data_IF_624054599579
#
_entry.id   IF_624054599579
#
_cell.length_a   1.000
_cell.length_b   1.000
_cell.length_c   1.000
_cell.angle_alpha   90.00
_cell.angle_beta   90.00
_cell.angle_gamma   90.00
#
_symmetry.space_group_name_H-M   'P 1'
#
loop_
_entity.id
_entity.type
_entity.pdbx_description
1 polymer ?
#
# COMPACT_ATOMS: atom_id res chain seq x y z
N UNK A 1 -6.03 -23.98 -27.77
CA UNK A 1 -5.19 -23.94 -26.28
C UNK A 1 -4.20 -23.41 -26.78
N UNK A 2 -3.62 -22.04 -25.60
CA UNK A 2 -2.21 -21.48 -25.87
C UNK A 2 -1.43 -21.84 -25.18
N UNK A 3 0.27 -22.09 -25.05
CA UNK A 3 1.31 -22.69 -23.98
C UNK A 3 2.02 -21.58 -23.96
N UNK A 4 2.29 -21.10 -22.80
CA UNK A 4 3.50 -20.26 -22.29
C UNK A 4 4.28 -20.84 -21.14
N UNK A 5 5.41 -19.72 -20.76
CA UNK A 5 6.31 -20.15 -19.79
C UNK A 5 5.60 -19.88 -18.37
N UNK A 6 4.91 -18.72 -18.59
CA UNK A 6 4.39 -17.83 -17.19
C UNK A 6 2.53 -17.56 -17.91
N UNK A 7 1.81 -18.07 -16.56
CA UNK A 7 0.50 -17.14 -16.48
C UNK A 7 0.57 -16.66 -15.32
N UNK A 8 -0.03 -14.92 -15.26
CA UNK A 8 0.04 -14.27 -14.45
C UNK A 8 -1.10 -13.61 -14.10
N UNK A 9 -1.92 -13.79 -13.05
CA UNK A 9 -3.63 -13.09 -13.31
C UNK A 9 -3.20 -12.13 -12.30
N UNK A 10 -3.79 -10.99 -13.10
CA UNK A 10 -4.15 -9.76 -12.31
C UNK A 10 -3.30 -8.62 -12.83
N UNK A 11 -3.55 -7.60 -13.19
CA UNK A 11 -2.80 -6.12 -13.98
C UNK A 11 -2.45 -5.68 -12.97
N UNK A 12 -2.20 -5.47 -11.67
CA UNK A 12 -2.16 -4.64 -10.52
C UNK A 12 -0.46 -4.61 -10.53
N UNK A 13 -0.15 -4.31 -9.16
CA UNK A 13 1.24 -3.61 -9.08
C UNK A 13 2.02 -4.71 -9.06
N UNK A 14 2.00 -5.84 -8.07
CA UNK A 14 2.29 -7.05 -8.09
C UNK A 14 2.31 -8.00 -9.56
N UNK A 15 1.38 -8.32 -9.83
CA UNK A 15 1.41 -9.37 -11.30
C UNK A 15 2.13 -7.84 -12.51
N UNK A 16 2.03 -7.15 -12.82
CA UNK A 16 2.40 -5.76 -13.58
C UNK A 16 3.85 -6.50 -13.73
N UNK A 17 4.39 -6.26 -11.92
CA UNK A 17 5.90 -6.13 -11.48
C UNK A 17 6.41 -7.87 -12.10
N UNK A 18 5.71 -8.69 -11.87
CA UNK A 18 6.20 -10.09 -11.79
C UNK A 18 6.23 -10.25 -13.83
N UNK A 19 5.57 -9.94 -14.43
CA UNK A 19 5.55 -10.48 -15.67
C UNK A 19 6.50 -9.16 -16.59
N UNK A 20 6.85 -7.75 -16.01
CA UNK A 20 7.85 -7.33 -16.14
C UNK A 20 9.60 -8.53 -16.23
N UNK A 21 9.68 -8.83 -15.06
CA UNK A 21 10.75 -9.12 -14.58
C UNK A 21 11.10 -10.73 -14.96
N UNK A 22 10.06 -11.14 -15.00
CA UNK A 22 9.92 -12.83 -15.93
C UNK A 22 9.97 -12.51 -17.50
N UNK A 23 9.04 -11.75 -18.46
CA UNK A 23 9.69 -11.34 -19.89
C UNK A 23 11.20 -10.86 -19.74
N UNK A 24 11.67 -10.18 -18.97
CA UNK A 24 12.84 -9.40 -19.18
C UNK A 24 13.83 -10.51 -19.19
N UNK A 25 13.78 -11.84 -17.65
CA UNK A 25 14.09 -12.63 -18.28
C UNK A 25 14.22 -14.12 -19.24
N UNK A 26 13.62 -13.11 -20.05
CA UNK A 26 13.24 -14.42 -21.35
C UNK A 26 11.99 -15.18 -21.73
N UNK A 27 11.30 -15.59 -20.55
CA UNK A 27 10.15 -16.20 -20.68
C UNK A 27 9.10 -15.91 -21.05
N UNK A 28 8.22 -16.59 -21.76
CA UNK A 28 6.81 -16.31 -22.74
C UNK A 28 5.96 -16.34 -21.61
N UNK A 29 5.61 -15.00 -20.88
CA UNK A 29 4.69 -14.46 -20.07
C UNK A 29 3.11 -14.15 -20.83
N UNK A 30 2.09 -14.56 -20.04
CA UNK A 30 1.17 -14.26 -20.70
C UNK A 30 0.31 -13.50 -19.11
N UNK A 31 -0.51 -12.38 -19.25
CA UNK A 31 -0.31 -11.65 -18.06
C UNK A 31 -2.43 -11.56 -18.63
N UNK A 32 -3.20 -11.91 -17.73
CA UNK A 32 -4.57 -12.13 -17.54
C UNK A 32 -5.21 -11.15 -16.40
N UNK A 33 -5.90 -9.74 -17.15
CA UNK A 33 -6.52 -8.68 -16.20
C UNK A 33 -8.00 -8.73 -16.77
N UNK A 34 -8.71 -8.57 -15.06
CA UNK A 34 -10.34 -8.53 -16.12
C UNK A 34 -11.19 -7.41 -16.46
N UNK A 35 -10.26 -6.53 -15.35
CA UNK A 35 -10.97 -4.35 -15.56
C UNK A 35 -9.91 -4.56 -17.03
N UNK A 36 -10.56 -3.23 -17.53
CA UNK A 36 -10.15 -1.93 -18.18
C UNK A 36 -9.60 -1.44 -17.80
N UNK A 37 -7.97 -1.16 -17.88
CA UNK A 37 -7.14 -0.28 -17.09
C UNK A 37 -7.43 0.99 -18.14
N UNK A 38 -7.31 2.05 -17.18
CA UNK A 38 -6.68 3.04 -15.81
C UNK A 38 -8.02 2.34 -15.03
N UNK A 39 -7.89 1.64 -13.76
CA UNK A 39 -9.14 1.88 -12.97
C UNK A 39 -9.05 2.28 -11.39
N UNK A 40 -9.92 2.55 -10.93
CA UNK A 40 -9.02 3.04 -9.32
C UNK A 40 -9.29 2.36 -8.61
N UNK A 41 -8.32 2.29 -7.35
CA UNK A 41 -7.89 1.43 -6.20
C UNK A 41 -7.27 1.99 -5.39
N UNK A 42 -7.60 2.14 -3.66
CA UNK A 42 -7.37 1.95 -2.90
C UNK A 42 -5.82 1.80 -2.54
N UNK A 43 -5.07 2.64 -2.20
CA UNK A 43 -3.71 2.49 -1.59
C UNK A 43 -2.63 3.32 -2.53
N UNK A 44 -2.51 4.63 -2.04
CA UNK A 44 -2.17 5.51 -2.77
C UNK A 44 -0.62 6.63 -1.89
N UNK A 45 -0.36 5.75 -1.08
CA UNK A 45 0.97 6.40 -0.49
C UNK A 45 1.53 5.27 -0.38
N UNK A 46 2.68 5.81 -0.87
CA UNK A 46 4.39 4.75 -1.23
C UNK A 46 5.10 4.90 -0.23
N UNK A 47 6.13 3.86 -0.02
CA UNK A 47 7.05 3.77 1.31
C UNK A 47 8.15 4.42 0.08
N UNK A 48 9.68 5.15 0.45
CA UNK A 48 10.85 5.38 0.20
C UNK A 48 11.17 3.94 -0.40
N UNK A 49 11.69 3.02 0.34
CA UNK A 49 12.10 1.61 -0.08
C UNK A 49 11.45 0.80 -1.61
N UNK A 50 10.24 1.58 -1.87
CA UNK A 50 9.74 1.18 -3.26
C UNK A 50 10.87 2.36 -4.45
N UNK A 51 11.78 3.53 -3.68
CA UNK A 51 12.35 3.86 -4.87
C UNK A 51 13.21 3.18 -5.62
N UNK A 52 14.04 1.86 -5.32
CA UNK A 52 14.96 1.15 -6.07
C UNK A 52 14.04 0.63 -7.29
N UNK A 53 13.15 -0.05 -6.15
CA UNK A 53 12.93 -1.16 -7.03
C UNK A 53 11.94 -0.63 -8.20
N UNK A 54 11.51 0.95 -8.00
CA UNK A 54 10.68 1.83 -9.57
C UNK A 54 11.89 2.21 -10.29
N UNK A 55 13.25 2.16 -10.49
CA UNK A 55 14.23 2.35 -10.78
C UNK A 55 14.47 1.16 -10.97
N UNK A 56 15.01 -0.06 -10.53
CA UNK A 56 15.00 -1.56 -11.15
C UNK A 56 14.07 -2.02 -12.08
N UNK A 57 12.53 -1.45 -12.12
CA UNK A 57 11.58 -1.47 -13.30
C UNK A 57 11.94 -0.59 -14.54
N UNK A 58 12.73 0.13 -14.38
CA UNK A 58 13.00 1.29 -15.47
C UNK A 58 11.58 2.22 -15.69
N UNK A 59 10.83 2.45 -14.23
CA UNK A 59 9.77 3.49 -14.15
C UNK A 59 10.12 4.68 -13.43
N UNK A 60 10.78 4.53 -12.96
CA UNK A 60 10.91 6.06 -11.76
C UNK A 60 11.53 7.24 -12.53
N UNK A 61 11.89 7.42 -14.04
CA UNK A 61 11.77 8.79 -14.15
C UNK A 61 10.22 8.96 -14.67
N UNK A 62 9.48 7.87 -15.26
CA UNK A 62 7.77 8.32 -15.65
C UNK A 62 7.55 8.91 -14.09
N UNK A 63 7.53 8.13 -13.04
CA UNK A 63 7.03 8.50 -11.63
C UNK A 63 7.33 9.68 -11.18
N UNK A 64 8.51 9.91 -11.18
CA UNK A 64 9.10 11.94 -10.96
C UNK A 64 8.24 12.91 -11.49
N UNK A 65 7.80 12.28 -12.67
CA UNK A 65 7.02 13.31 -13.19
C UNK A 65 5.86 13.23 -13.32
N UNK A 66 5.11 12.14 -12.79
CA UNK A 66 3.51 12.07 -12.95
C UNK A 66 2.95 12.01 -11.36
N UNK A 67 3.74 12.25 -10.20
CA UNK A 67 3.26 11.98 -9.02
C UNK A 67 3.89 12.44 -8.18
N UNK A 68 3.20 13.21 -7.12
CA UNK A 68 3.65 14.18 -6.32
C UNK A 68 4.62 12.81 -4.87
N UNK A 69 5.45 13.76 -4.82
CA UNK A 69 6.73 13.24 -3.68
C UNK A 69 6.24 13.28 -2.33
N UNK A 70 6.70 12.58 -1.31
CA UNK A 70 6.22 12.24 -0.49
C UNK A 70 7.03 12.35 0.64
N UNK A 71 7.62 13.30 1.25
CA UNK A 71 8.82 13.69 2.34
C UNK A 71 8.47 12.71 3.81
N UNK A 72 7.55 12.88 4.06
CA UNK A 72 6.93 11.91 5.24
C UNK A 72 5.60 11.62 5.58
N UNK A 73 5.22 11.72 6.90
CA UNK A 73 4.21 10.99 7.61
C UNK A 73 3.73 12.16 8.87
N UNK A 74 2.68 12.49 8.77
CA UNK A 74 2.58 13.25 10.17
C UNK A 74 1.34 12.54 10.52
N UNK A 75 1.17 12.83 11.78
CA UNK A 75 -0.15 11.90 12.85
C UNK A 75 -0.44 13.26 13.67
N UNK A 76 -1.74 13.15 13.22
CA UNK A 76 -2.32 14.58 14.08
C UNK A 76 -3.71 13.78 15.30
N UNK A 77 -3.79 14.67 15.99
CA UNK A 77 -5.43 14.58 16.75
C UNK A 77 -6.12 14.88 15.91
N UNK A 78 -6.73 14.12 15.43
CA UNK A 78 -8.30 14.55 14.32
C UNK A 78 -9.65 15.22 15.29
N UNK A 79 -9.59 15.10 16.24
CA UNK A 79 -10.67 16.21 16.99
C UNK A 79 -10.18 17.66 17.57
N UNK A 80 -8.96 17.15 17.77
CA UNK A 80 -8.33 19.18 17.85
C UNK A 80 -7.73 19.39 16.84
N UNK A 81 -7.05 18.89 15.88
CA UNK A 81 -6.48 19.15 14.78
C UNK A 81 -5.43 19.42 14.75
N UNK A 82 -4.34 19.26 16.13
CA UNK A 82 -3.53 19.46 16.38
C UNK A 82 -2.40 18.18 15.58
N UNK A 83 -1.05 18.56 15.15
CA UNK A 83 -0.11 17.60 15.15
C UNK A 83 0.83 16.85 16.50
N UNK A 84 0.43 15.88 16.54
CA UNK A 84 0.55 14.90 17.26
C UNK A 84 1.96 14.27 17.31
N UNK A 85 2.90 14.35 16.02
CA UNK A 85 4.18 13.77 15.61
C UNK A 85 4.07 14.07 13.70
N UNK A 86 5.29 14.15 13.28
CA UNK A 86 5.71 14.53 12.08
C UNK A 86 7.43 13.11 12.05
N UNK A 87 6.69 12.80 10.58
CA UNK A 87 8.23 11.63 10.78
C UNK A 87 8.85 11.82 8.75
N UNK A 88 9.71 12.51 8.84
CA UNK A 88 10.55 12.90 7.82
C UNK A 88 11.25 11.99 7.48
N UNK A 89 11.30 11.52 6.36
CA UNK A 89 12.32 10.43 5.85
C UNK A 89 13.48 10.70 5.41
N UNK A 90 14.24 12.44 5.18
CA UNK A 90 14.98 12.69 5.17
C UNK A 90 16.11 13.02 6.81
N UNK A 91 15.46 12.27 7.66
CA UNK A 91 16.27 12.21 8.69
C UNK A 91 17.31 11.34 9.06
N UNK A 92 16.84 10.00 8.60
CA UNK A 92 17.45 8.14 8.08
C UNK A 92 18.40 8.51 6.40
N UNK A 93 17.41 8.77 5.80
CA UNK A 93 17.53 8.44 4.15
C UNK A 93 18.61 10.13 3.87
N UNK A 94 19.57 9.93 3.19
CA UNK A 94 20.18 11.05 3.02
C UNK A 94 20.23 11.34 1.29
N UNK A 95 19.81 10.71 0.73
CA UNK A 95 19.48 10.98 -0.62
C UNK A 95 17.78 11.00 -1.23
N UNK A 96 18.20 11.72 -2.61
CA UNK A 96 16.93 11.63 -3.02
C UNK A 96 15.60 10.77 -3.22
N UNK A 97 15.89 9.52 -2.58
CA UNK A 97 15.14 8.10 -2.45
C UNK A 97 13.88 8.23 -1.36
N UNK A 98 14.48 9.61 -0.25
CA UNK A 98 13.89 9.70 1.05
C UNK A 98 12.07 10.23 0.41
N UNK A 99 12.55 10.79 -0.54
CA UNK A 99 10.94 11.67 -1.28
C UNK A 99 10.38 10.06 -1.75
N UNK A 100 9.54 9.52 -1.47
CA UNK A 100 8.74 8.52 -2.07
C UNK A 100 7.61 9.37 -2.82
N UNK A 101 6.44 8.36 -2.97
CA UNK A 101 5.40 9.02 -4.02
C UNK A 101 4.03 9.24 -3.28
N UNK A 102 2.71 9.96 -3.64
CA UNK A 102 1.51 10.22 -3.41
C UNK A 102 1.14 9.92 -4.80
N UNK A 103 0.51 8.82 -5.06
CA UNK A 103 -0.14 8.25 -6.32
C UNK A 103 -1.69 8.30 -6.44
N UNK A 104 -1.96 8.53 -7.49
CA UNK A 104 -3.34 8.06 -8.04
C UNK A 104 -3.04 6.79 -8.45
N UNK A 105 -4.24 6.41 -7.93
CA UNK A 105 -3.29 4.43 -8.67
C UNK A 105 -4.20 3.83 -10.04
N UNK A 106 -5.21 4.93 -10.87
CA UNK A 106 -5.26 4.43 -11.88
C UNK A 106 -4.26 4.91 -13.05
N UNK A 107 -3.60 6.01 -12.79
CA UNK A 107 -2.47 6.03 -13.89
C UNK A 107 -1.50 5.25 -13.20
N UNK A 108 -0.68 4.87 -12.44
CA UNK A 108 0.21 4.40 -11.20
C UNK A 108 0.36 2.92 -12.05
N UNK A 109 -1.04 1.67 -12.05
CA UNK A 109 -1.10 0.77 -12.33
C UNK A 109 -1.50 0.38 -13.55
N UNK A 110 -2.17 1.51 -14.28
CA UNK A 110 -1.70 1.42 -15.80
C UNK A 110 -0.35 1.81 -16.59
N UNK A 111 0.71 2.70 -15.39
CA UNK A 111 1.99 2.45 -16.14
C UNK A 111 2.54 1.46 -15.99
N UNK A 112 2.72 0.89 -14.62
CA UNK A 112 3.08 -0.64 -14.65
C UNK A 112 2.83 -1.71 -15.32
N UNK A 113 1.19 -1.82 -15.17
CA UNK A 113 0.83 -2.52 -16.85
C UNK A 113 1.49 -2.38 -18.29
N UNK A 114 1.56 -1.12 -18.87
CA UNK A 114 1.85 -1.01 -19.97
C UNK A 114 3.87 -1.00 -19.84
N UNK A 115 4.37 -1.34 -18.55
CA UNK A 115 5.65 -1.56 -18.55
C UNK A 115 5.85 -2.86 -18.45
N UNK A 116 4.80 -3.74 -18.28
CA UNK A 116 5.16 -5.38 -18.50
C UNK A 116 5.08 -5.38 -20.15
N UNK A 117 4.13 -4.92 -20.70
CA UNK A 117 3.87 -4.78 -21.94
C UNK A 117 5.29 -4.48 -22.97
N UNK A 118 5.61 -3.33 -22.36
CA UNK A 118 6.87 -3.06 -23.31
C UNK A 118 8.02 -3.61 -22.78
N UNK A 119 8.22 -4.84 -21.84
CA UNK A 119 8.78 -5.48 -21.65
C UNK A 119 8.60 -7.73 -22.03
N UNK A 120 8.12 -7.08 -23.07
CA UNK A 120 7.60 -8.22 -23.79
C UNK A 120 6.27 -9.51 -23.07
N UNK A 121 5.91 -8.96 -21.91
CA UNK A 121 4.31 -9.70 -21.76
C UNK A 121 3.73 -9.50 -22.45
N UNK A 122 2.81 -10.53 -22.77
CA UNK A 122 1.13 -10.57 -23.67
C UNK A 122 0.24 -10.27 -22.37
N UNK A 123 -0.61 -8.66 -22.75
CA UNK A 123 -1.19 -8.55 -21.80
C UNK A 123 -2.76 -8.44 -22.25
N UNK A 124 -3.78 -9.42 -21.97
CA UNK A 124 -4.89 -8.73 -22.06
C UNK A 124 -5.48 -8.55 -20.90
N UNK A 125 -6.06 -7.72 -21.02
CA UNK A 125 -7.26 -6.87 -20.62
C UNK A 125 -8.56 -7.33 -20.64
N UNK A 126 -10.28 -7.09 -20.21
CA UNK A 126 -10.78 -7.91 -20.03
C UNK A 126 -11.39 -8.94 -19.98
N UNK A 127 -9.81 -9.75 -19.78
CA UNK A 127 -9.90 -11.49 -19.42
C UNK A 127 -10.17 -11.78 -18.23
N UNK A 128 -11.16 -12.22 -17.78
CA UNK A 128 -11.22 -12.55 -16.22
C UNK A 128 -11.02 -13.96 -16.25
N UNK A 129 -10.23 -14.59 -15.60
CA UNK A 129 -9.91 -15.97 -15.60
C UNK A 129 -11.03 -16.41 -14.35
N UNK A 130 -11.61 -17.83 -15.16
CA UNK A 130 -12.58 -18.18 -14.31
C UNK A 130 -12.55 -19.30 -13.48
N UNK A 131 -11.41 -20.18 -14.09
CA UNK A 131 -11.17 -21.43 -13.57
C UNK A 131 -9.46 -21.62 -13.16
N UNK A 132 -8.71 -22.49 -12.38
CA UNK A 132 -7.07 -22.43 -12.58
C UNK A 132 -7.22 -24.33 -11.93
N UNK A 133 -6.57 -24.75 -12.52
CA UNK A 133 -5.93 -26.28 -12.25
C UNK A 133 -4.64 -25.98 -12.05
N UNK A 134 -4.08 -26.64 -10.49
CA UNK A 134 -2.46 -25.95 -10.52
C UNK A 134 -2.24 -27.94 -10.03
N UNK A 135 -3.45 -28.53 -9.83
CA UNK A 135 -3.34 -29.98 -9.27
C UNK A 135 -3.01 -30.92 -9.96
N UNK A 136 -3.27 -30.55 -11.22
CA UNK A 136 -3.83 -32.72 -12.27
C UNK A 136 -2.45 -32.50 -12.91
N UNK A 137 -1.05 -31.67 -12.46
CA UNK A 137 -0.36 -32.20 -13.41
C UNK A 137 0.79 -31.32 -12.54
N UNK A 138 1.99 -31.78 -11.87
CA UNK A 138 3.01 -30.96 -11.06
C UNK A 138 3.75 -30.22 -12.17
N UNK A 139 3.92 -30.46 -13.08
CA UNK A 139 4.81 -29.65 -13.93
C UNK A 139 4.26 -28.81 -15.25
N UNK A 140 2.83 -28.37 -14.60
CA UNK A 140 2.21 -27.66 -15.67
C UNK A 140 0.54 -26.92 -15.03
N UNK A 141 0.16 -25.53 -15.45
CA UNK A 141 -0.96 -25.56 -14.95
C UNK A 141 -2.24 -25.45 -16.44
N UNK A 142 -3.01 -25.55 -15.86
CA UNK A 142 -3.99 -24.80 -17.03
C UNK A 142 -5.17 -23.90 -16.38
N UNK A 143 -5.02 -22.80 -17.30
CA UNK A 143 -6.34 -21.64 -16.87
C UNK A 143 -7.26 -21.26 -17.97
N UNK A 144 -8.59 -21.01 -17.15
CA UNK A 144 -9.40 -20.88 -17.93
C UNK A 144 -10.06 -19.88 -17.93
N UNK A 145 -9.91 -18.37 -18.89
CA UNK A 145 -10.59 -16.99 -18.71
C UNK A 145 -11.45 -17.03 -19.35
N UNK A 146 -12.09 -15.78 -19.72
CA UNK A 146 -13.62 -15.84 -20.57
C UNK A 146 -13.00 -13.60 -20.94
N UNK A 147 -12.94 -13.64 -22.26
CA UNK A 147 -12.87 -12.13 -22.79
C UNK A 147 -14.11 -11.65 -22.62
N UNK A 148 -13.97 -10.17 -23.40
CA UNK A 148 -15.08 -9.41 -22.96
C UNK A 148 -16.23 -9.77 -23.87
N UNK A 149 -15.88 -9.96 -25.11
CA UNK A 149 -16.93 -10.83 -25.87
C UNK A 149 -17.42 -11.93 -25.30
N UNK A 150 -17.43 -12.93 -24.16
CA UNK A 150 -17.84 -13.73 -23.73
C UNK A 150 -17.21 -15.23 -23.73
N UNK A 151 -15.96 -15.08 -25.21
CA UNK A 151 -15.46 -16.45 -25.57
C UNK A 151 -14.22 -16.91 -24.65
N UNK A 152 -14.14 -17.94 -24.41
CA UNK A 152 -13.41 -18.72 -23.18
C UNK A 152 -12.44 -19.37 -23.93
N UNK A 153 -11.45 -19.10 -23.46
CA UNK A 153 -9.57 -18.83 -23.51
C UNK A 153 -9.09 -20.03 -22.76
N UNK A 154 -8.44 -21.00 -23.44
CA UNK A 154 -7.52 -22.12 -22.18
C UNK A 154 -6.38 -21.65 -22.31
N UNK A 155 -5.38 -21.54 -21.32
CA UNK A 155 -4.39 -21.55 -21.29
C UNK A 155 -3.26 -22.48 -20.75
N UNK A 156 -2.38 -23.07 -21.05
CA UNK A 156 -1.60 -24.08 -20.43
C UNK A 156 -0.29 -23.41 -20.18
N UNK A 157 0.37 -23.56 -18.96
CA UNK A 157 1.56 -22.95 -18.41
C UNK A 157 2.28 -23.51 -17.82
N UNK A 158 3.95 -23.41 -17.99
CA UNK A 158 4.95 -24.61 -16.73
C UNK A 158 4.38 -23.79 -15.32
N UNK A 159 4.32 -22.71 -15.28
CA UNK A 159 4.00 -21.95 -13.68
C UNK A 159 3.41 -20.88 -13.58
N UNK A 160 2.31 -20.64 -12.61
CA UNK A 160 1.10 -19.98 -12.41
C UNK A 160 1.52 -18.61 -11.54
N UNK A 161 1.28 -17.60 -11.60
CA UNK A 161 1.44 -16.05 -10.52
C UNK A 161 0.61 -15.81 -10.31
N UNK A 162 -0.13 -15.93 -8.99
CA UNK A 162 -1.84 -14.98 -8.43
C UNK A 162 -1.43 -14.07 -8.03
N UNK A 163 -1.52 -13.17 -8.87
CA UNK A 163 -1.71 -11.72 -8.10
C UNK A 163 -2.82 -11.24 -8.54
N UNK A 164 -3.83 -11.87 -8.77
CA UNK A 164 -5.17 -11.54 -8.63
C UNK A 164 -5.87 -10.61 -6.95
N UNK A 165 -4.68 -9.84 -6.45
CA UNK A 165 -5.18 -9.22 -5.51
C UNK A 165 -6.31 -9.59 -4.84
N UNK A 166 -7.34 -8.69 -4.04
CA UNK A 166 -8.36 -9.05 -3.03
C UNK A 166 -9.25 -10.41 -2.92
N UNK A 167 -9.09 -10.63 -4.27
CA UNK A 167 -9.67 -11.92 -5.06
C UNK A 167 -9.66 -13.17 -3.81
N UNK A 168 -7.30 -12.81 -4.26
CA UNK A 168 -7.22 -14.73 -3.74
C UNK A 168 -7.35 -15.84 -4.08
N UNK A 169 -7.44 -15.63 -5.85
CA UNK A 169 -8.13 -16.91 -6.31
C UNK A 169 -7.94 -18.16 -6.26
N UNK A 170 -6.70 -18.52 -6.08
CA UNK A 170 -6.32 -19.87 -5.61
C UNK A 170 -6.53 -20.12 -3.78
N UNK A 171 -6.50 -18.98 -3.13
CA UNK A 171 -6.80 -18.59 -1.76
C UNK A 171 -8.31 -19.24 -1.42
N UNK A 172 -9.21 -18.59 -2.38
CA UNK A 172 -10.39 -18.71 -2.60
C UNK A 172 -11.00 -19.91 -2.60
N UNK A 173 -10.24 -20.67 -4.01
CA UNK A 173 -11.06 -21.96 -4.68
C UNK A 173 -10.67 -22.62 -3.67
N UNK A 174 -9.75 -22.99 -3.52
CA UNK A 174 -9.25 -24.52 -2.33
C UNK A 174 -9.41 -23.75 -1.15
N UNK A 175 -9.67 -23.06 -0.57
CA UNK A 175 -10.48 -22.94 1.21
C UNK A 175 -9.10 -22.37 1.93
N UNK A 176 -8.08 -21.74 1.75
CA UNK A 176 -6.71 -21.67 2.11
C UNK A 176 -6.98 -20.24 3.04
N UNK A 177 -7.80 -19.44 2.07
CA UNK A 177 -8.16 -17.88 2.74
C UNK A 177 -8.88 -17.92 4.27
N UNK A 178 -8.63 -17.17 5.25
CA UNK A 178 -9.07 -16.86 6.30
C UNK A 178 -9.55 -15.32 6.81
N UNK A 179 -10.09 -15.04 6.89
CA UNK A 179 -10.25 -13.44 7.52
C UNK A 179 -9.81 -13.48 9.23
N UNK A 180 -8.94 -12.25 9.40
CA UNK A 180 -8.72 -11.84 10.55
C UNK A 180 -9.89 -10.76 11.42
N UNK A 181 -10.46 -12.08 11.91
CA UNK A 181 -11.67 -11.15 12.99
C UNK A 181 -11.32 -10.09 14.00
N UNK A 182 -9.58 -9.78 14.06
CA UNK A 182 -9.13 -8.84 14.94
C UNK A 182 -8.56 -7.38 14.35
N UNK A 183 -9.40 -7.46 12.77
CA UNK A 183 -8.97 -6.28 12.01
C UNK A 183 -10.29 -6.36 11.16
N UNK A 184 -11.43 -6.09 12.26
CA UNK A 184 -12.90 -6.15 11.25
C UNK A 184 -12.90 -4.50 11.10
N UNK A 185 -12.36 -4.20 10.04
CA UNK A 185 -12.72 -3.00 9.81
C UNK A 185 -13.23 -2.33 8.00
N UNK A 186 -13.75 -1.23 7.79
CA UNK A 186 -14.19 -1.03 6.39
C UNK A 186 -13.77 0.74 6.32
N UNK A 187 -13.20 0.93 5.15
CA UNK A 187 -12.85 2.25 4.64
C UNK A 187 -13.87 2.52 3.83
N UNK A 188 -14.32 3.81 3.93
CA UNK A 188 -14.68 4.48 2.77
C UNK A 188 -14.16 6.08 2.67
N UNK A 189 -13.82 6.12 1.32
CA UNK A 189 -13.38 7.56 0.99
C UNK A 189 -13.50 7.85 -0.74
N UNK A 190 -13.23 8.95 -1.23
CA UNK A 190 -13.38 9.36 -2.48
C UNK A 190 -12.06 10.66 -3.08
N UNK A 191 -11.75 10.70 -4.24
CA UNK A 191 -10.59 11.97 -4.06
C UNK A 191 -11.59 13.36 -4.23
N UNK A 192 -10.80 14.10 -3.74
CA UNK A 192 -11.55 15.78 -3.24
C UNK A 192 -10.84 16.48 -4.25
N UNK A 193 -11.21 17.24 -5.31
CA UNK A 193 -10.88 18.24 -6.05
C UNK A 193 -11.38 19.43 -5.50
N UNK A 194 -10.30 21.01 -5.78
CA UNK A 194 -10.60 22.06 -5.39
C UNK A 194 -10.04 22.43 -3.75
N UNK A 195 -8.90 21.51 -3.80
CA UNK A 195 -8.35 21.53 -2.41
C UNK A 195 -7.29 22.72 -2.59
N UNK A 196 -6.87 23.67 -1.58
CA UNK A 196 -5.71 24.47 -1.22
C UNK A 196 -5.10 24.14 -0.50
N UNK A 197 -3.95 23.52 -1.40
CA UNK A 197 -2.94 23.11 -0.71
C UNK A 197 -1.80 23.69 -0.04
N UNK A 198 -1.73 25.08 0.46
CA UNK A 198 -1.55 25.93 1.40
C UNK A 198 -1.55 25.70 2.95
N UNK A 199 -0.49 25.54 3.13
CA UNK A 199 -0.09 25.19 5.05
C UNK A 199 -0.26 23.55 5.21
N UNK A 200 -1.64 23.14 5.75
CA UNK A 200 -1.55 21.60 5.91
C UNK A 200 -0.62 20.70 5.68
N UNK A 201 -0.76 21.01 4.23
CA UNK A 201 -0.20 19.45 3.20
C UNK A 201 0.92 19.78 2.17
N UNK A 202 1.94 21.19 2.72
CA UNK A 202 2.52 21.16 1.96
C UNK A 202 3.73 20.58 2.29
N UNK A 203 4.62 20.22 1.24
CA UNK A 203 5.71 18.81 1.70
C UNK A 203 5.35 17.57 0.95
N UNK A 204 3.74 17.43 0.24
CA UNK A 204 2.97 16.31 0.53
C UNK A 204 3.03 15.18 1.07
N UNK A 205 3.12 15.58 2.60
CA UNK A 205 2.87 14.50 3.30
C UNK A 205 1.67 14.13 3.42
N UNK A 206 2.12 12.67 4.18
CA UNK A 206 0.71 11.95 4.74
C UNK A 206 0.31 12.26 5.47
N UNK A 207 -1.20 12.70 5.83
CA UNK A 207 -1.52 12.82 6.66
C UNK A 207 -2.28 11.69 7.30
N UNK A 208 -2.27 11.54 8.60
CA UNK A 208 -2.96 10.57 9.63
C UNK A 208 -3.73 10.83 10.46
N UNK A 209 -4.70 11.16 11.20
CA UNK A 209 -6.18 11.59 11.68
C UNK A 209 -6.33 10.76 12.58
N UNK A 210 -5.92 10.45 14.09
CA UNK A 210 -6.63 9.91 14.97
C UNK A 210 -7.97 10.04 15.45
N UNK A 211 -9.44 9.50 15.19
CA UNK A 211 -10.45 9.49 15.28
C UNK A 211 -10.85 9.20 17.05
N UNK A 212 -12.25 9.48 16.98
CA UNK A 212 -12.44 8.94 18.81
C UNK A 212 -12.28 7.68 19.15
N UNK A 213 -12.25 7.15 20.82
CA UNK A 213 -12.58 5.97 20.92
C UNK A 213 -13.93 5.11 20.29
N UNK A 214 -14.77 6.29 19.75
CA UNK A 214 -16.27 5.66 19.38
C UNK A 214 -15.71 5.16 18.01
N UNK A 215 -15.59 5.39 16.95
CA UNK A 215 -15.38 4.99 15.61
C UNK A 215 -13.68 3.97 16.02
N UNK A 216 -12.88 4.03 17.31
CA UNK A 216 -11.83 3.34 16.73
C UNK A 216 -10.85 2.90 15.49
N UNK A 217 -10.57 4.30 14.86
CA UNK A 217 -10.40 4.76 13.38
C UNK A 217 -9.67 5.42 12.84
N UNK A 218 -9.23 5.70 12.02
CA UNK A 218 -8.35 7.19 11.26
C UNK A 218 -8.73 7.77 10.06
N UNK A 219 -8.48 9.06 10.00
CA UNK A 219 -8.59 9.49 8.91
C UNK A 219 -7.50 9.65 7.92
N UNK A 220 -7.03 9.50 6.38
CA UNK A 220 -6.20 10.23 6.34
C UNK A 220 -6.65 11.41 4.83
N UNK A 221 -5.56 12.31 4.59
CA UNK A 221 -5.34 12.90 3.55
C UNK A 221 -3.96 13.05 2.85
N UNK A 222 -4.27 12.86 1.46
CA UNK A 222 -2.94 12.46 0.67
C UNK A 222 -3.09 13.52 -0.49
N UNK A 223 -2.15 14.15 -0.42
CA UNK A 223 -2.48 14.92 -2.36
C UNK A 223 -1.99 13.93 -2.88
N UNK A 224 -2.90 14.49 -4.08
CA UNK A 224 -2.72 13.48 -5.47
C UNK A 224 -1.90 14.11 -6.91
N UNK A 225 -2.25 15.86 -6.58
CA UNK A 225 -1.96 16.50 -7.55
C UNK A 225 -1.52 18.17 -6.72
N UNK A 226 -2.12 19.17 -7.35
CA UNK A 226 -1.44 20.21 -6.83
C UNK A 226 -3.10 20.86 -6.95
N UNK A 227 -4.53 19.86 -6.60
CA UNK A 227 -5.73 20.87 -6.16
C UNK A 227 -6.30 19.71 -6.12
N UNK A 228 -5.89 18.50 -5.49
CA UNK A 228 -6.94 17.02 -5.46
C UNK A 228 -6.06 16.40 -4.58
N UNK A 229 -6.50 16.04 -3.54
CA UNK A 229 -6.26 15.03 -2.22
C UNK A 229 -7.12 13.69 -2.56
N UNK A 230 -6.86 12.61 -2.01
CA UNK A 230 -7.36 11.26 -1.58
C UNK A 230 -7.72 11.67 0.10
N UNK A 231 -8.71 11.76 0.30
CA UNK A 231 -9.34 11.32 1.37
C UNK A 231 -10.28 10.72 2.18
N UNK A 232 -10.41 9.96 3.45
CA UNK A 232 -11.39 8.92 3.56
C UNK A 232 -11.34 8.74 5.37
N UNK A 233 -11.72 7.22 5.87
CA UNK A 233 -11.60 6.91 6.86
C UNK A 233 -11.96 5.63 7.04
N UNK A 234 -10.91 5.07 8.55
CA UNK A 234 -11.32 3.71 8.43
C UNK A 234 -11.62 3.70 9.67
N UNK A 235 -13.02 2.77 10.14
CA UNK A 235 -13.32 2.62 11.27
C UNK A 235 -14.18 1.24 11.30
N UNK A 236 -14.26 0.53 12.72
CA UNK A 236 -14.71 -0.76 12.94
C UNK A 236 -15.67 -1.10 11.97
N UNK A 237 -16.01 -2.10 12.09
CA UNK A 237 -17.51 -2.62 10.77
C UNK A 237 -18.88 -2.61 12.02
N UNK A 238 -18.38 -2.59 13.12
CA UNK A 238 -20.02 -2.34 13.83
C UNK A 238 -20.59 -0.93 13.57
N UNK A 239 -19.96 -0.20 13.89
CA UNK A 239 -19.38 1.24 14.04
C UNK A 239 -20.30 1.46 12.66
N UNK A 240 -19.55 1.42 12.24
CA UNK A 240 -19.82 1.39 10.26
C UNK A 240 -21.63 0.86 9.81
N UNK A 241 -22.26 -0.33 10.52
CA UNK A 241 -23.12 -0.86 10.20
C UNK A 241 -24.42 0.33 11.02
N UNK A 242 -24.36 0.25 12.44
CA UNK A 242 -24.82 1.33 13.16
C UNK A 242 -24.94 2.64 12.61
N UNK A 243 -24.29 3.62 12.12
CA UNK A 243 -24.36 4.52 11.30
C UNK A 243 -25.09 4.53 10.18
N UNK A 244 -25.03 3.46 9.59
CA UNK A 244 -25.86 3.18 8.10
C UNK A 244 -27.40 3.00 8.39
N UNK A 245 -27.36 2.27 9.33
CA UNK A 245 -28.87 1.78 9.76
C UNK A 245 -29.60 3.11 9.81
N UNK A 246 -28.94 3.86 11.12
CA UNK A 246 -29.41 4.89 11.43
C UNK A 246 -29.90 6.31 10.26
N UNK A 247 -28.86 6.35 9.62
CA UNK A 247 -29.14 7.03 7.95
C UNK A 247 -29.94 6.42 7.23
N UNK A 248 -30.30 5.08 7.17
CA UNK A 248 -30.81 4.88 5.91
C UNK A 248 -32.34 4.68 6.74
N UNK A 249 -32.56 4.93 8.18
CA UNK A 249 -34.19 4.90 8.55
C UNK A 249 -34.30 6.52 9.19
N UNK A 250 -33.21 7.25 8.91
CA UNK A 250 -33.42 8.59 8.32
C UNK A 250 -34.16 9.15 7.34
N UNK A 251 -33.73 7.95 6.09
CA UNK A 251 -34.10 8.15 4.65
C UNK A 251 -33.09 9.10 3.87
N UNK A 252 -31.65 8.77 4.28
CA UNK A 252 -30.47 9.42 3.20
C UNK A 252 -30.24 8.17 2.16
N UNK A 253 -30.21 9.15 1.22
CA UNK A 253 -29.86 8.29 -0.19
C UNK A 253 -28.50 8.36 -0.96
N UNK A 254 -27.84 8.60 -0.04
CA UNK A 254 -25.96 8.73 -0.35
C UNK A 254 -25.93 8.47 0.90
N UNK A 255 -25.74 7.25 1.72
CA UNK A 255 -25.29 7.34 3.31
C UNK A 255 -23.65 7.25 3.14
N UNK A 256 -22.84 6.50 3.00
CA UNK A 256 -22.21 6.72 2.25
C UNK A 256 -21.11 8.27 2.51
N UNK A 257 -22.00 8.56 1.92
CA UNK A 257 -21.09 9.59 0.91
C UNK A 257 -21.51 11.01 2.82
N UNK A 258 -22.88 10.87 2.85
CA UNK A 258 -23.20 11.32 4.22
C UNK A 258 -22.21 11.31 5.15
N UNK A 259 -21.72 9.91 5.37
CA UNK A 259 -21.40 9.15 7.01
C UNK A 259 -19.38 9.96 6.47
N UNK A 260 -19.39 9.77 5.35
CA UNK A 260 -17.69 10.37 5.25
C UNK A 260 -17.66 11.24 5.01
N UNK A 261 -18.63 12.38 4.96
CA UNK A 261 -18.60 13.55 4.99
C UNK A 261 -18.55 14.34 7.03
N UNK A 262 -19.66 13.24 7.39
CA UNK A 262 -20.07 13.11 9.00
C UNK A 262 -18.66 13.10 9.82
N UNK A 263 -18.08 12.33 9.25
CA UNK A 263 -16.62 11.30 9.91
C UNK A 263 -15.49 12.73 9.50
N UNK A 264 -15.55 13.27 8.85
CA UNK A 264 -14.56 14.17 8.26
C UNK A 264 -14.74 15.44 8.69
N UNK A 265 -15.86 15.87 8.81
CA UNK A 265 -16.06 17.05 9.43
C UNK A 265 -15.86 17.45 11.06
N UNK A 266 -15.98 16.11 11.73
CA UNK A 266 -15.30 16.20 13.19
C UNK A 266 -14.38 16.27 13.29
N UNK A 267 -13.36 16.35 12.38
CA UNK A 267 -11.76 17.16 12.58
C UNK A 267 -12.10 18.62 11.96
N UNK A 268 -11.52 19.29 12.56
CA UNK A 268 -11.76 20.76 12.28
C UNK A 268 -10.62 20.73 11.36
N UNK A 269 -9.50 20.16 11.32
CA UNK A 269 -8.71 20.73 10.22
C UNK A 269 -9.14 19.75 8.89
N UNK A 270 -9.62 18.85 9.30
CA UNK A 270 -10.47 18.42 7.59
C UNK A 270 -11.87 19.08 6.97
N UNK A 271 -12.41 19.39 8.23
CA UNK A 271 -13.09 20.02 7.80
C UNK A 271 -13.19 21.25 6.78
N UNK A 272 -11.79 22.37 7.68
CA UNK A 272 -11.50 23.16 6.87
C UNK A 272 -11.02 23.34 5.40
N UNK A 273 -10.30 22.26 5.52
CA UNK A 273 -9.27 21.83 4.63
C UNK A 273 -10.41 21.71 3.13
N UNK A 274 -11.03 20.57 3.98
CA UNK A 274 -12.47 19.78 2.79
C UNK A 274 -13.34 21.09 2.31
N UNK A 275 -13.36 22.19 3.08
CA UNK A 275 -14.86 22.96 2.54
C UNK A 275 -14.58 23.81 1.02
N UNK A 276 -16.08 23.67 0.54
CA UNK A 276 -16.30 23.93 -1.20
C UNK A 276 -15.29 23.01 -1.91
N UNK A 277 -14.73 21.64 -1.64
CA UNK A 277 -14.28 20.74 -2.49
C UNK A 277 -15.51 19.25 -3.09
N UNK A 278 -15.22 19.28 -4.36
CA UNK A 278 -16.07 18.37 -5.35
C UNK A 278 -15.20 16.86 -5.22
N UNK A 279 -16.31 16.06 -5.14
CA UNK A 279 -15.75 14.79 -6.10
C UNK A 279 -15.46 14.80 -7.46
N UNK A 280 -14.09 14.44 -7.48
CA UNK A 280 -13.15 13.64 -8.54
C UNK A 280 -13.91 11.81 -8.80
N UNK A 281 -14.08 11.23 -8.10
CA UNK A 281 -14.80 9.60 -7.98
C UNK A 281 -15.70 9.89 -7.41
N UNK A 282 -16.38 8.60 -7.83
CA UNK A 282 -17.61 8.30 -6.79
C UNK A 282 -16.89 7.88 -5.36
N UNK A 283 -18.07 7.84 -4.16
CA UNK A 283 -17.46 7.40 -3.08
C UNK A 283 -17.27 5.38 -3.05
N UNK A 284 -15.99 5.58 -2.49
CA UNK A 284 -15.72 3.78 -3.05
C UNK A 284 -15.66 3.01 -1.42
N UNK A 285 -15.96 2.23 -1.34
CA UNK A 285 -16.70 1.37 0.24
C UNK A 285 -15.31 -0.09 -0.23
N UNK A 286 -14.51 -0.08 1.38
CA UNK A 286 -13.27 -1.45 1.40
C UNK A 286 -13.72 -1.92 2.56
N UNK A 287 -14.26 -3.31 2.53
CA UNK A 287 -15.03 -3.58 3.85
C UNK A 287 -14.16 -5.18 3.92
N UNK A 288 -13.51 -5.74 5.24
CA UNK A 288 -13.37 -6.74 5.22
C UNK A 288 -12.04 -7.28 4.83
N UNK A 289 -11.04 -6.74 4.83
CA UNK A 289 -10.04 -6.50 3.98
C UNK A 289 -8.63 -6.94 4.30
N UNK A 290 -8.63 -7.24 5.49
CA UNK A 290 -7.39 -8.28 6.74
C UNK A 290 -7.94 -9.18 6.09
N UNK A 291 -7.01 -10.25 5.63
CA UNK A 291 -7.43 -11.83 5.55
C UNK A 291 -5.50 -12.42 5.51
N UNK A 292 -5.62 -13.57 5.47
CA UNK A 292 -4.12 -14.82 5.64
C UNK A 292 -4.88 -15.66 4.32
N UNK A 293 -3.98 -16.12 3.40
CA UNK A 293 -3.81 -17.43 2.77
C UNK A 293 -3.14 -18.28 3.37
N UNK A 294 -3.23 -19.45 3.32
CA UNK A 294 -2.00 -20.72 3.62
C UNK A 294 -1.85 -21.30 1.98
N UNK A 295 -0.88 -21.76 2.38
CA UNK A 295 -0.40 -23.10 0.97
C UNK A 295 0.53 -21.81 -0.04
N UNK A 296 1.11 -20.53 0.25
CA UNK A 296 1.30 -19.32 -0.85
C UNK A 296 1.91 -20.11 -2.01
N UNK A 297 2.68 -21.23 -2.11
CA UNK A 297 3.27 -21.22 -3.51
C UNK A 297 3.63 -23.17 -3.56
N UNK A 298 3.46 -23.50 -4.74
CA UNK A 298 3.57 -25.24 -4.91
C UNK A 298 4.97 -25.32 -6.22
N UNK A 299 4.91 -26.46 -6.67
CA UNK A 299 5.90 -26.70 -7.92
C UNK A 299 5.61 -25.74 -8.48
N UNK A 300 4.19 -25.46 -8.97
CA UNK A 300 4.00 -24.79 -10.31
C UNK A 300 2.96 -23.63 -9.83
N UNK A 301 2.91 -23.11 -9.19
CA UNK A 301 2.29 -22.04 -8.87
C UNK A 301 2.86 -21.45 -7.56
N UNK A 302 2.51 -19.71 -7.91
CA UNK A 302 2.84 -18.87 -6.64
C UNK A 302 2.02 -17.74 -6.44
N UNK A 303 1.59 -16.93 -5.30
CA UNK A 303 0.85 -16.21 -5.02
C UNK A 303 1.30 -15.19 -4.41
N UNK A 304 1.28 -13.83 -5.06
CA UNK A 304 2.10 -12.55 -4.68
C UNK A 304 1.18 -11.37 -4.22
N UNK A 305 1.35 -10.41 -3.88
CA UNK A 305 0.85 -9.08 -2.97
C UNK A 305 -0.37 -9.53 -2.35
N UNK A 306 -1.70 -9.08 -2.18
CA UNK A 306 -2.54 -9.45 -1.47
C UNK A 306 -3.63 -10.41 -2.04
N UNK A 307 -3.02 -11.28 -2.79
CA UNK A 307 -3.47 -12.75 -3.39
C UNK A 307 -3.22 -13.60 -2.19
N UNK A 308 -1.92 -13.07 -1.72
CA UNK A 308 -1.06 -14.17 -0.88
C UNK A 308 -1.59 -13.90 1.03
N UNK A 309 -2.22 -12.41 0.94
CA UNK A 309 -2.48 -11.78 2.13
C UNK A 309 -2.77 -10.89 1.74
N UNK A 310 -3.67 -10.09 2.93
CA UNK A 310 -4.26 -8.38 2.95
C UNK A 310 -3.72 -7.82 4.40
N UNK A 311 -2.87 -6.50 4.61
CA UNK A 311 -2.74 -5.95 5.95
C UNK A 311 -3.35 -5.10 5.43
N UNK A 312 -3.91 -4.12 6.86
CA UNK A 312 -4.28 -2.58 7.32
C UNK A 312 -3.66 -2.37 6.45
N UNK A 313 -3.92 -0.94 5.89
CA UNK A 313 -2.94 -0.22 5.00
C UNK A 313 -2.59 1.41 5.93
N UNK A 314 -2.60 1.01 7.16
CA UNK A 314 -2.21 2.56 8.07
C UNK A 314 -0.92 2.82 7.96
N UNK A 315 0.18 2.12 7.79
CA UNK A 315 1.54 2.13 7.77
C UNK A 315 1.45 2.29 5.70
N UNK A 316 0.98 2.43 5.06
CA UNK A 316 1.23 2.01 3.42
C UNK A 316 2.50 1.06 2.75
N UNK A 317 2.48 -0.21 3.35
CA UNK A 317 3.14 -0.86 3.36
C UNK A 317 2.46 -2.14 2.06
N UNK A 318 1.07 -2.02 1.30
CA UNK A 318 0.57 -2.92 0.71
C UNK A 318 1.42 -3.00 -0.59
N UNK A 319 1.73 -1.32 -0.81
CA UNK A 319 1.89 -1.22 -2.71
C UNK A 319 3.58 -2.06 -2.40
N UNK A 320 4.09 -1.32 -1.43
CA UNK A 320 5.60 -2.25 -1.50
C UNK A 320 5.55 -3.34 -1.17
N UNK A 321 5.28 -4.45 -0.15
CA UNK A 321 4.96 -5.74 0.12
C UNK A 321 4.70 -6.09 -1.44
N UNK A 322 3.48 -6.20 -2.16
CA UNK A 322 2.69 -6.58 -3.24
C UNK A 322 4.46 -6.50 -4.32
N UNK A 323 5.01 -5.30 -4.39
CA UNK A 323 6.09 -4.79 -5.54
C UNK A 323 7.75 -6.03 -5.59
N UNK A 324 7.75 -6.02 -3.92
CA UNK A 324 8.95 -6.52 -3.22
C UNK A 324 8.88 -7.78 -3.32
N UNK A 325 7.70 -8.78 -3.33
CA UNK A 325 6.99 -10.24 -2.62
C UNK A 325 7.01 -10.48 -4.53
N UNK A 326 7.00 -9.89 -5.47
CA UNK A 326 7.12 -10.23 -7.21
C UNK A 326 8.48 -10.16 -7.67
N UNK A 327 9.08 -9.08 -6.96
CA UNK A 327 11.00 -8.88 -6.91
C UNK A 327 11.49 -10.88 -6.52
N UNK A 328 11.22 -11.56 -5.51
CA UNK A 328 11.50 -12.28 -4.79
C UNK A 328 11.30 -13.82 -5.29
N UNK A 329 9.52 -13.64 -6.00
CA UNK A 329 8.86 -14.80 -6.29
C UNK A 329 9.43 -14.63 -7.47
N UNK A 330 9.92 -13.76 -8.35
CA UNK A 330 9.58 -14.01 -10.24
C UNK A 330 11.42 -14.59 -10.21
N UNK A 331 12.46 -13.93 -9.09
CA UNK A 331 13.68 -14.35 -8.99
C UNK A 331 13.87 -16.13 -9.43
N UNK A 332 13.44 -16.57 -7.86
CA UNK A 332 13.07 -17.82 -7.56
C UNK A 332 12.15 -18.43 -8.47
N UNK A 333 11.28 -18.04 -9.30
CA UNK A 333 10.68 -18.38 -11.09
C UNK A 333 11.39 -18.61 -11.78
N UNK A 334 11.90 -17.89 -12.16
CA UNK A 334 13.39 -17.72 -12.85
C UNK A 334 14.39 -18.89 -13.01
N UNK A 335 14.99 -18.96 -11.68
CA UNK A 335 15.79 -20.12 -11.12
C UNK A 335 15.17 -21.54 -11.52
N UNK A 336 13.94 -21.53 -10.86
CA UNK A 336 13.21 -22.58 -11.41
C UNK A 336 12.96 -23.37 -13.00
N UNK A 337 12.78 -22.58 -13.27
CA UNK A 337 12.48 -22.74 -15.16
C UNK A 337 13.19 -22.54 -16.35
N UNK A 338 14.67 -22.35 -15.41
CA UNK A 338 15.75 -21.84 -16.60
C UNK A 338 16.90 -23.58 -15.79
N UNK A 339 17.08 -23.61 -14.96
CA UNK A 339 18.24 -24.45 -14.76
C UNK A 339 17.27 -25.93 -13.84
N UNK A 340 15.78 -26.07 -14.14
CA UNK A 340 15.13 -27.15 -14.18
C UNK A 340 14.90 -27.54 -12.71
N UNK A 341 15.09 -26.58 -11.38
CA UNK A 341 15.31 -27.22 -10.16
C UNK A 341 13.46 -27.19 -9.97
N UNK A 342 13.50 -28.71 -9.26
CA UNK A 342 12.40 -29.45 -8.76
C UNK A 342 11.43 -28.41 -7.69
N UNK A 343 10.41 -29.31 -6.98
CA UNK A 343 9.35 -28.62 -5.89
C UNK A 343 10.23 -27.93 -4.84
N UNK A 344 11.31 -28.46 -4.90
CA UNK A 344 12.30 -27.65 -3.67
C UNK A 344 13.43 -26.56 -3.61
N UNK A 345 12.56 -25.75 -5.01
CA UNK A 345 13.00 -24.50 -5.32
C UNK A 345 13.86 -23.56 -4.03
N UNK A 346 15.18 -23.77 -3.38
CA UNK A 346 16.06 -23.16 -2.19
C UNK A 346 15.20 -21.34 -2.27
N UNK A 347 15.22 -20.62 -3.39
CA UNK A 347 15.31 -19.72 -3.65
C UNK A 347 13.39 -19.71 -3.02
N UNK A 348 12.80 -20.24 -3.51
CA UNK A 348 11.04 -20.03 -3.70
C UNK A 348 10.88 -20.36 -1.81
N UNK A 349 11.95 -20.72 -0.92
CA UNK A 349 11.32 -21.82 0.16
C UNK A 349 11.89 -19.58 0.67
N UNK A 350 13.33 -19.49 0.86
CA UNK A 350 13.72 -18.70 1.56
C UNK A 350 13.15 -17.29 1.32
N UNK A 351 12.37 -16.76 -0.26
CA UNK A 351 11.84 -15.67 -0.43
C UNK A 351 10.25 -15.75 0.54
N UNK A 352 10.02 -17.36 0.20
CA UNK A 352 8.34 -17.27 1.12
C UNK A 352 8.60 -16.71 2.64
N UNK A 353 9.94 -17.58 3.19
CA UNK A 353 10.00 -17.14 4.88
C UNK A 353 10.43 -15.36 5.20
N UNK A 354 11.15 -14.49 4.26
CA UNK A 354 11.12 -13.78 4.03
C UNK A 354 10.10 -12.59 4.28
N UNK A 355 9.35 -13.12 3.23
CA UNK A 355 8.39 -12.44 3.31
C UNK A 355 6.78 -12.78 4.15
N UNK A 356 7.17 -14.10 4.81
CA UNK A 356 6.08 -13.99 6.06
C UNK A 356 6.51 -13.46 7.29
N UNK A 357 7.75 -12.96 7.54
CA UNK A 357 8.54 -12.37 8.78
C UNK A 357 8.10 -10.93 7.90
N UNK A 358 8.44 -10.73 6.67
CA UNK A 358 7.69 -8.99 6.55
C UNK A 358 6.61 -8.97 7.34
N UNK A 359 5.48 -9.86 6.00
CA UNK A 359 3.68 -9.63 6.84
C UNK A 359 3.69 -9.60 8.30
N UNK A 360 4.47 -10.59 8.98
CA UNK A 360 3.95 -11.14 10.59
C UNK A 360 4.53 -9.90 11.28
N UNK A 361 5.17 -8.79 10.86
CA UNK A 361 5.93 -8.10 11.66
C UNK A 361 4.76 -6.97 11.19
N UNK A 362 4.26 -6.68 10.11
CA UNK A 362 3.46 -5.45 9.51
C UNK A 362 1.89 -5.84 10.45
N UNK A 363 1.45 -6.88 10.28
CA UNK A 363 0.99 -7.77 11.09
C UNK A 363 1.00 -7.00 12.70
N UNK A 364 1.92 -7.06 13.26
CA UNK A 364 2.75 -6.55 14.64
C UNK A 364 2.77 -5.28 14.80
N UNK A 365 2.55 -4.36 13.83
CA UNK A 365 3.01 -2.82 14.28
C UNK A 365 1.20 -3.08 14.25
N UNK A 366 0.46 -3.11 13.30
CA UNK A 366 -0.91 -3.17 13.06
C UNK A 366 -1.89 -3.12 14.82
N UNK A 367 -1.41 -4.19 15.01
CA UNK A 367 -2.15 -4.79 16.29
C UNK A 367 -1.93 -3.52 17.46
N UNK A 368 -0.17 -3.08 17.32
CA UNK A 368 0.16 -2.30 18.26
C UNK A 368 -0.47 -0.75 18.45
N UNK A 369 -0.84 -0.26 16.63
CA UNK A 369 -1.70 1.00 16.52
C UNK A 369 -3.17 1.18 17.01
N UNK A 370 -4.01 -0.28 16.92
CA UNK A 370 -4.81 0.08 17.53
C UNK A 370 -5.47 -0.42 18.94
N UNK A 371 -4.31 -1.29 19.47
CA UNK A 371 -3.49 -1.56 21.22
C UNK A 371 -4.38 0.06 21.85
N UNK A 372 -5.77 0.50 22.90
CA UNK A 372 -5.42 1.52 23.34
C UNK A 372 -4.71 1.79 24.55
N UNK A 373 -3.74 0.68 25.58
CA UNK A 373 -2.87 0.25 26.31
C UNK A 373 -1.75 0.32 25.74
N UNK A 374 -1.21 0.18 24.49
CA UNK A 374 0.35 0.58 23.64
C UNK A 374 0.44 1.64 23.48
N UNK A 375 1.93 2.13 23.73
CA UNK A 375 2.52 3.55 23.20
C UNK A 375 1.78 3.40 22.03
N UNK A 376 1.32 5.22 22.12
CA UNK A 376 1.20 5.59 20.65
C UNK A 376 2.30 6.14 19.97
N UNK A 377 2.25 6.36 18.61
CA UNK A 377 3.39 6.92 18.02
C UNK A 377 3.61 7.96 18.35
N UNK A 378 2.70 9.03 18.80
CA UNK A 378 2.82 10.13 19.72
C UNK A 378 4.02 10.21 20.70
N UNK A 379 3.65 9.31 21.76
CA UNK A 379 4.49 9.00 23.19
C UNK A 379 6.34 9.08 22.66
N UNK A 380 6.47 7.76 20.73
CA UNK A 380 7.49 7.41 20.60
C UNK A 380 8.10 8.72 19.97
N UNK A 381 7.31 9.37 19.67
CA UNK A 381 7.68 11.05 18.76
C UNK A 381 7.28 11.78 19.46
N UNK A 382 8.23 12.28 20.46
CA UNK A 382 8.29 13.71 21.16
C UNK A 382 7.81 15.05 20.32
N UNK A 383 7.16 16.41 20.75
CA UNK A 383 7.35 17.17 20.41
C UNK A 383 8.13 17.50 18.84
N UNK A 384 7.29 18.08 17.79
CA UNK A 384 7.66 18.38 16.81
C UNK A 384 9.17 19.16 16.80
N UNK A 385 9.78 19.47 17.85
CA UNK A 385 10.57 20.30 17.57
C UNK A 385 12.25 19.74 18.51
N UNK A 386 11.63 18.54 18.61
CA UNK A 386 13.06 17.53 19.11
C UNK A 386 13.40 16.27 18.65
N UNK A 387 14.32 16.41 17.90
CA UNK A 387 14.75 15.03 17.41
C UNK A 387 15.82 14.45 18.35
N UNK A 388 16.45 13.38 18.24
CA UNK A 388 17.09 12.58 19.17
C UNK A 388 18.28 11.54 18.58
N UNK A 389 19.23 11.56 18.78
CA UNK A 389 20.25 11.04 17.77
C UNK A 389 20.07 9.32 17.61
N UNK A 390 20.72 9.65 16.00
CA UNK A 390 20.42 8.07 15.45
C UNK A 390 20.05 6.97 15.87
N UNK A 391 20.53 6.80 17.56
CA UNK A 391 20.30 5.52 18.13
C UNK A 391 18.79 5.46 18.85
N UNK A 392 18.34 6.38 18.54
CA UNK A 392 16.38 6.53 18.98
C UNK A 392 15.96 5.48 18.52
N UNK A 393 14.83 5.83 19.44
CA UNK A 393 13.10 4.99 19.00
C UNK A 393 12.90 5.52 17.88
N UNK A 394 13.41 7.19 17.68
CA UNK A 394 12.94 7.79 16.52
C UNK A 394 13.71 6.87 15.00
N UNK A 395 14.76 7.14 15.35
CA UNK A 395 15.47 6.35 13.98
C UNK A 395 14.65 5.41 13.45
N UNK A 396 14.71 4.48 14.34
CA UNK A 396 14.53 2.89 14.21
C UNK A 396 12.87 3.11 13.43
N UNK A 397 11.79 4.11 14.23
CA UNK A 397 10.49 4.50 13.58
C UNK A 397 10.66 5.05 12.43
N UNK A 398 11.56 5.53 12.06
CA UNK A 398 12.03 6.37 10.37
C UNK A 398 12.26 5.29 9.38
N UNK A 399 12.97 4.41 9.64
CA UNK A 399 13.69 3.24 9.30
C UNK A 399 12.47 1.94 8.99
N UNK A 400 11.66 1.99 10.12
CA UNK A 400 10.82 1.60 10.03
C UNK A 400 9.37 1.76 9.10
N UNK A 401 9.20 2.90 8.99
CA UNK A 401 8.14 3.32 8.38
C UNK A 401 8.75 3.61 6.72
N UNK A 402 9.72 3.99 6.60
CA UNK A 402 10.39 3.37 5.30
C UNK A 402 10.38 2.66 4.01
N UNK A 403 10.24 1.33 5.11
CA UNK A 403 10.12 0.07 4.42
C UNK A 403 11.70 -0.87 4.92
N UNK A 404 12.49 -0.29 5.73
CA UNK A 404 13.18 -1.35 6.41
C UNK A 404 13.27 -2.40 6.62
N UNK A 405 11.83 -2.56 7.26
CA UNK A 405 10.89 -4.10 8.15
C UNK A 405 11.49 -4.91 7.14
N UNK A 406 11.09 -5.01 5.70
CA UNK A 406 11.23 -5.84 4.95
C UNK A 406 12.19 -7.03 4.82
N UNK A 407 13.51 -6.30 5.08
CA UNK A 407 14.91 -7.14 4.87
C UNK A 407 14.91 -7.45 6.53
N UNK A 408 15.04 -6.27 7.65
CA UNK A 408 14.81 -6.35 8.66
C UNK A 408 13.99 -6.95 9.74
N UNK A 409 13.03 -7.74 9.44
CA UNK A 409 12.07 -7.89 10.33
C UNK A 409 12.10 -8.46 11.56
N UNK A 410 13.22 -9.64 11.76
CA UNK A 410 13.33 -9.75 13.07
C UNK A 410 14.05 -8.88 13.82
N UNK A 411 15.00 -7.77 13.71
CA UNK A 411 15.62 -7.17 14.61
C UNK A 411 14.49 -6.02 15.16
N UNK A 412 13.42 -5.40 14.43
CA UNK A 412 12.67 -4.71 14.48
C UNK A 412 11.16 -6.13 15.67
N UNK A 413 11.25 -6.87 15.30
CA UNK A 413 10.54 -7.65 16.61
C UNK A 413 11.44 -7.73 17.45
N UNK A 414 12.21 -7.89 17.60
CA UNK A 414 13.23 -7.35 18.78
C UNK A 414 12.75 -6.33 19.72
N UNK A 415 13.21 -5.23 19.10
CA UNK A 415 12.46 -4.05 19.33
C UNK A 415 11.33 -3.65 20.03
N UNK A 416 10.28 -4.35 19.40
CA UNK A 416 8.61 -4.84 19.83
C UNK A 416 8.72 -5.29 21.05
N UNK A 417 8.97 -6.53 21.21
CA UNK A 417 9.25 -7.07 22.61
C UNK A 417 9.71 -6.34 23.69
N UNK A 418 10.66 -5.96 23.43
CA UNK A 418 10.89 -4.97 24.59
C UNK A 418 10.19 -3.40 25.20
N UNK A 419 9.53 -3.34 23.63
CA UNK A 419 8.55 -2.02 23.98
C UNK A 419 7.11 -2.42 24.67
N UNK A 420 6.42 -3.82 24.27
CA UNK A 420 5.52 -4.36 24.68
C UNK A 420 5.79 -5.00 26.55
N UNK A 421 6.74 -4.74 26.90
CA UNK A 421 6.97 -5.49 28.15
C UNK A 421 7.05 -3.66 29.34
N UNK A 422 6.15 -3.82 30.37
CA UNK A 422 5.72 -2.52 30.31
C UNK A 422 7.06 -1.94 31.27
N UNK A 423 7.58 -2.92 32.10
CA UNK A 423 8.92 -2.53 33.01
C UNK A 423 10.55 -1.95 31.88
N UNK A 424 10.29 -3.19 30.69
CA UNK A 424 11.64 -2.49 29.86
C UNK A 424 11.42 -1.25 29.37
N UNK A 425 10.20 -0.60 29.03
CA UNK A 425 9.07 0.26 28.27
C UNK A 425 9.61 1.11 29.61
N UNK A 426 9.17 1.58 30.28
CA UNK A 426 9.34 2.65 31.41
C UNK A 426 10.76 2.58 31.67
N UNK A 427 11.65 1.26 31.68
CA UNK A 427 13.34 1.82 31.44
C UNK A 427 13.56 2.45 30.27
N UNK A 428 13.43 2.31 29.42
CA UNK A 428 13.59 2.35 28.11
C UNK A 428 13.11 4.12 27.52
N UNK A 429 11.95 4.21 28.12
CA UNK A 429 11.50 5.74 28.01
C UNK A 429 12.56 6.90 29.18
N UNK A 430 12.83 6.38 30.14
CA UNK A 430 13.81 7.05 31.23
C UNK A 430 14.79 6.98 30.24
N UNK A 431 15.75 5.87 29.52
CA UNK A 431 16.73 6.66 28.87
C UNK A 431 16.96 6.81 27.85
N UNK A 432 15.57 7.12 26.88
CA UNK A 432 15.47 8.19 26.02
C UNK A 432 15.19 9.71 26.28
N UNK A 433 14.51 9.50 27.30
CA UNK A 433 14.15 11.14 28.29
C UNK A 433 15.43 11.60 28.68
N UNK A 434 16.89 11.14 28.74
CA UNK A 434 17.73 11.37 29.35
C UNK A 434 19.09 11.91 28.49
N UNK A 435 18.42 11.44 27.18
CA UNK A 435 19.53 11.88 25.96
C UNK A 435 19.65 13.64 25.78
N UNK A 436 20.53 13.74 25.07
CA UNK A 436 20.64 15.41 24.99
C UNK A 436 19.52 15.60 23.87
N UNK A 437 18.94 16.46 24.46
CA UNK A 437 17.93 17.22 23.16
C UNK A 437 18.64 17.66 21.88
N UNK A 438 18.62 17.51 20.78
CA UNK A 438 18.59 18.10 19.67
C UNK A 438 17.94 18.99 18.96
N UNK A 439 17.66 20.13 19.08
CA UNK A 439 17.18 21.18 17.93
C UNK A 439 17.46 20.85 16.53
N UNK A 440 16.37 20.73 16.09
CA UNK A 440 16.09 20.21 14.12
C UNK A 440 15.01 21.71 13.94
N UNK A 441 14.92 21.60 12.63
CA UNK A 441 13.75 22.34 11.98
C UNK A 441 12.56 20.96 12.31
N UNK A 442 11.85 21.95 12.94
CA UNK A 442 10.05 21.53 12.91
C UNK A 442 10.06 21.16 11.08
N UNK A 443 9.21 20.31 11.02
CA UNK A 443 8.91 19.36 9.52
C UNK A 443 10.00 18.55 8.70
N UNK A 444 9.55 18.19 7.35
CA UNK A 444 10.42 18.09 6.67
C UNK A 444 10.94 19.34 6.00
N UNK A 445 12.57 19.17 5.11
CA UNK A 445 13.64 20.03 4.26
C UNK A 445 13.10 19.92 3.14
N UNK A 446 11.48 19.58 2.63
CA UNK A 446 11.33 19.72 1.59
C UNK A 446 10.50 20.86 1.09
N UNK A 447 11.13 21.62 0.22
CA UNK A 447 10.25 22.95 -0.29
C UNK A 447 8.96 22.30 -1.55
N UNK A 448 7.99 23.37 -1.73
CA UNK A 448 6.79 23.16 -2.35
C UNK A 448 7.18 22.50 -4.16
N UNK A 449 8.43 23.16 -4.03
CA UNK A 449 8.86 23.03 -6.00
C UNK A 449 9.37 21.75 -5.77
N UNK A 450 10.56 21.32 -4.95
CA UNK A 450 10.79 19.71 -4.67
C UNK A 450 9.49 18.66 -5.06
N UNK A 451 8.42 18.76 -3.66
CA UNK A 451 7.31 17.73 -4.29
C UNK A 451 6.44 18.02 -5.01
N UNK A 452 6.37 19.35 -6.01
CA UNK A 452 5.68 19.17 -7.03
C UNK A 452 5.93 19.85 -8.18
N UNK A 453 7.30 19.53 -8.33
CA UNK A 453 8.04 20.38 -9.75
C UNK A 453 7.03 20.59 -11.05
N UNK A 454 7.19 19.02 -11.27
CA UNK A 454 6.72 19.22 -12.71
C UNK A 454 5.25 19.33 -13.09
N UNK A 455 4.41 18.94 -12.35
CA UNK A 455 2.75 19.23 -11.74
C UNK A 455 2.34 20.39 -11.43
N UNK A 456 3.49 21.42 -10.95
CA UNK A 456 3.20 22.85 -11.29
C UNK A 456 3.63 22.66 -12.56
N UNK A 457 4.56 22.62 -13.79
CA UNK A 457 5.31 23.33 -14.43
C UNK A 457 3.79 23.37 -15.69
N UNK A 458 3.27 21.51 -15.77
CA UNK A 458 1.68 21.81 -16.84
C UNK A 458 0.76 22.20 -16.19
N UNK A 459 0.33 22.93 -15.15
CA UNK A 459 -0.53 24.03 -14.40
C UNK A 459 -0.43 25.05 -15.02
N UNK A 460 0.84 25.81 -15.12
CA UNK A 460 0.94 27.19 -15.61
C UNK A 460 1.35 27.28 -16.76
N UNK A 461 1.28 26.14 -17.34
CA UNK A 461 1.20 26.39 -19.20
C UNK A 461 -0.06 26.22 -20.02
N UNK A 462 -1.34 26.12 -18.67
CA UNK A 462 -2.53 25.91 -18.98
C UNK A 462 -3.86 27.23 -18.80
N UNK A 463 -2.68 28.11 -18.46
CA UNK A 463 -3.20 29.93 -18.36
C UNK A 463 -3.43 30.23 -19.91
N UNK A 464 -4.58 30.74 -19.88
CA UNK A 464 -4.82 31.76 -21.36
C UNK A 464 -4.94 33.00 -21.63
N UNK A 465 -3.34 32.87 -22.16
CA UNK A 465 -3.03 34.49 -22.30
C UNK A 465 -4.88 35.08 -22.50
N UNK A 466 -5.27 36.27 -21.83
CA UNK A 466 -5.95 37.58 -22.02
C UNK A 466 -5.96 37.70 -23.44
#
# INVERSE_FOLDING_TARGET
METHDVVVIGGGPAGSTAATLLSRAGHDVVLLEKAKFPREHVGESLLPFCYKLFQDLGVLDEMKHTFVRKPGVRFMDGRKGTVSTTWCFNHVIPDESYLSFQVARAPFDHMLLKNAARNGAKVYEQTKVKDVDVSSAPDSVTVTAIDESGKEHTYRARFLVDASGREALLGTKYGWRRLREEHDRTAIWSHWGGVKLAGGLEEGLSLILYMGEEQKGWIWIFPLDTDRVTAGFVAQNSYIRDQRKKMLDAGAKNWEYELCMQELNRSPFAKELLEGTELRIPMQINGNYSYEVKNHYGSNYAMIGDARGFVDPIFSSGVFLSIKTAFLVSNAINEQLTNKVGSENPLMVKAYEQITGAYGFVHRMIKLFYNPHALTWAEVGEDGEVHRRHESAMAVGHFMLSGDFFENHERYNQFFEMLEHPKQFERYKKIVMDQPKLKTAAGCNSKWEDVFGNLIRENETVQPTT
#
